data_IF_237060453057
#
_entry.id   IF_237060453057
#
_cell.length_a   1.000
_cell.length_b   1.000
_cell.length_c   1.000
_cell.angle_alpha   90.00
_cell.angle_beta   90.00
_cell.angle_gamma   90.00
#
_symmetry.space_group_name_H-M   'P 1'
#
loop_
_entity.id
_entity.type
_entity.pdbx_description
1 polymer ?
#
# COMPACT_ATOMS: atom_id res chain seq x y z
N UNK A 1 -8.99 5.33 -22.37
CA UNK A 1 -8.76 6.58 -22.12
C UNK A 1 -7.44 6.89 -21.15
N UNK A 2 -8.14 6.68 -20.09
CA UNK A 2 -6.91 6.66 -18.90
C UNK A 2 -5.49 5.87 -18.44
N UNK A 3 -5.84 4.59 -19.60
CA UNK A 3 -4.69 3.53 -19.00
C UNK A 3 -3.70 4.17 -19.85
N UNK A 4 -3.93 4.71 -21.37
CA UNK A 4 -3.09 4.72 -22.26
C UNK A 4 -2.44 6.48 -22.26
N UNK A 5 -3.48 7.19 -21.17
CA UNK A 5 -2.83 8.05 -20.76
C UNK A 5 -1.52 8.11 -19.78
N UNK A 6 -1.97 7.23 -18.84
CA UNK A 6 -0.87 6.57 -17.61
C UNK A 6 0.07 6.06 -18.48
N UNK A 7 0.60 5.03 -19.02
CA UNK A 7 1.01 4.77 -19.87
C UNK A 7 2.14 5.53 -21.09
N UNK A 8 1.50 7.01 -21.47
CA UNK A 8 2.29 7.46 -21.62
C UNK A 8 3.57 8.52 -20.83
N UNK A 9 2.49 8.79 -19.50
CA UNK A 9 3.77 9.47 -18.54
C UNK A 9 4.30 8.31 -18.02
N UNK A 10 3.75 7.03 -17.92
CA UNK A 10 5.29 6.55 -17.75
C UNK A 10 6.05 6.32 -18.40
N UNK A 11 6.03 6.24 -19.90
CA UNK A 11 6.69 6.23 -20.98
C UNK A 11 7.64 7.54 -20.73
N UNK A 12 7.02 8.86 -20.97
CA UNK A 12 7.79 10.09 -20.25
C UNK A 12 9.05 10.06 -19.37
N UNK A 13 8.11 9.08 -18.03
CA UNK A 13 9.06 9.17 -16.91
C UNK A 13 10.46 8.35 -17.12
N UNK A 14 9.81 6.95 -17.65
CA UNK A 14 11.39 6.18 -17.68
C UNK A 14 11.86 6.60 -18.97
N UNK A 15 11.39 7.44 -19.67
CA UNK A 15 12.64 8.31 -20.61
C UNK A 15 13.71 9.13 -20.02
N UNK A 16 13.13 9.91 -18.82
CA UNK A 16 13.77 10.92 -17.96
C UNK A 16 14.70 10.73 -17.20
N UNK A 17 14.16 9.60 -16.25
CA UNK A 17 14.96 9.02 -14.94
C UNK A 17 15.42 7.68 -15.26
N UNK A 18 17.26 7.99 -15.06
CA UNK A 18 17.56 6.20 -15.09
C UNK A 18 17.37 5.43 -14.34
N UNK A 19 17.30 4.11 -14.73
CA UNK A 19 16.17 3.30 -13.86
C UNK A 19 16.86 3.01 -12.51
N UNK A 20 18.24 3.12 -12.51
CA UNK A 20 18.68 2.76 -11.28
C UNK A 20 18.17 4.00 -9.86
N UNK A 21 17.44 4.91 -10.67
CA UNK A 21 17.46 5.97 -9.66
C UNK A 21 15.70 6.65 -9.27
N UNK A 22 15.25 5.54 -10.34
CA UNK A 22 13.86 5.22 -10.46
C UNK A 22 13.35 3.98 -9.48
N UNK A 23 11.55 5.06 -8.98
CA UNK A 23 10.55 3.78 -8.04
C UNK A 23 9.40 3.98 -8.58
N UNK A 24 8.78 3.09 -9.17
CA UNK A 24 7.16 3.32 -9.69
C UNK A 24 6.19 3.08 -8.40
N UNK A 25 5.17 3.82 -8.05
CA UNK A 25 4.21 3.22 -7.09
C UNK A 25 3.04 3.32 -7.94
N UNK A 26 2.17 2.38 -8.06
CA UNK A 26 0.66 2.71 -8.53
C UNK A 26 -0.21 2.42 -7.26
N UNK A 27 -0.97 3.58 -7.36
CA UNK A 27 -1.74 4.13 -6.10
C UNK A 27 -2.81 3.41 -6.90
N UNK A 28 -4.02 2.21 -5.83
CA UNK A 28 -4.92 1.62 -6.11
C UNK A 28 -6.08 1.81 -4.84
N UNK A 29 -6.83 2.86 -5.29
CA UNK A 29 -7.74 3.53 -3.87
C UNK A 29 -9.48 3.17 -4.54
N UNK A 30 -9.97 3.45 -5.85
CA UNK A 30 -11.00 3.06 -6.78
C UNK A 30 -11.51 1.87 -6.25
N UNK A 31 -9.99 0.39 -6.78
CA UNK A 31 -10.37 -0.57 -6.81
C UNK A 31 -10.58 -1.55 -5.21
N UNK A 32 -9.95 -0.59 -4.48
CA UNK A 32 -10.22 -1.61 -2.60
C UNK A 32 -11.71 -1.12 -2.35
N UNK A 33 -12.23 0.69 -2.45
CA UNK A 33 -13.48 0.66 -2.39
C UNK A 33 -14.29 -0.13 -3.31
N UNK A 34 -14.22 -0.71 -4.16
CA UNK A 34 -14.70 -1.42 -5.52
C UNK A 34 -15.46 -2.96 -4.25
N UNK A 35 -13.83 -3.32 -4.00
CA UNK A 35 -14.34 -4.41 -2.72
C UNK A 35 -14.84 -4.29 -1.88
N UNK A 36 -14.38 -3.10 -0.85
CA UNK A 36 -15.09 -2.65 0.35
C UNK A 36 -16.91 -2.42 0.09
N UNK A 37 -16.96 -2.70 -1.22
CA UNK A 37 -18.71 -2.25 -1.18
C UNK A 37 -19.07 -0.76 -0.83
N UNK A 38 -18.18 0.10 -1.15
CA UNK A 38 -18.24 1.50 -1.14
C UNK A 38 -19.28 1.84 -2.24
N UNK A 39 -19.71 1.73 -3.44
CA UNK A 39 -20.40 1.67 -4.75
C UNK A 39 -21.42 0.88 -4.73
N UNK A 40 -22.16 1.52 -5.20
CA UNK A 40 -23.60 0.55 -5.06
C UNK A 40 -23.72 -0.36 -6.15
N UNK A 41 -23.04 0.38 -7.04
CA UNK A 41 -23.02 -0.63 -8.40
C UNK A 41 -22.05 -1.28 -9.03
N UNK A 42 -21.24 -2.46 -9.41
CA UNK A 42 -20.45 -2.80 -10.10
C UNK A 42 -20.78 -4.48 -10.70
N UNK A 43 -20.14 -4.47 -11.46
CA UNK A 43 -20.15 -5.61 -12.32
C UNK A 43 -19.43 -6.57 -11.50
N UNK A 44 -20.87 -8.13 -12.20
CA UNK A 44 -19.88 -8.78 -11.36
C UNK A 44 -18.58 -9.53 -11.75
N UNK A 45 -18.04 -9.12 -12.86
CA UNK A 45 -16.89 -9.74 -12.72
C UNK A 45 -15.24 -8.24 -12.60
N UNK A 46 -15.72 -8.02 -11.84
CA UNK A 46 -15.17 -6.77 -11.28
C UNK A 46 -13.91 -7.13 -10.44
N UNK A 47 -13.72 -7.63 -10.00
CA UNK A 47 -12.45 -8.71 -9.51
C UNK A 47 -11.84 -9.16 -10.59
N UNK A 48 -11.79 -9.65 -11.73
CA UNK A 48 -11.31 -9.72 -12.51
C UNK A 48 -10.63 -8.95 -13.67
N UNK A 49 -11.76 -7.84 -14.00
CA UNK A 49 -11.47 -7.13 -14.36
C UNK A 49 -10.11 -6.17 -13.77
N UNK A 50 -9.85 -5.35 -12.84
CA UNK A 50 -9.33 -5.03 -11.73
C UNK A 50 -8.13 -5.26 -12.07
N UNK A 51 -8.03 -7.07 -11.46
CA UNK A 51 -6.78 -7.73 -11.32
C UNK A 51 -5.82 -7.60 -13.03
N UNK A 52 -6.82 -7.48 -13.71
CA UNK A 52 -6.42 -7.79 -15.37
C UNK A 52 -6.16 -6.10 -15.78
N UNK A 53 -6.37 -5.12 -15.03
CA UNK A 53 -5.81 -3.85 -15.28
C UNK A 53 -4.55 -3.17 -14.84
N UNK A 54 -4.35 -3.67 -13.05
CA UNK A 54 -3.75 -3.85 -12.42
C UNK A 54 -2.47 -4.63 -13.31
N UNK A 55 -2.53 -5.74 -13.47
CA UNK A 55 -1.00 -6.59 -14.26
C UNK A 55 -1.13 -5.62 -14.98
N UNK A 56 -1.81 -5.58 -16.23
CA UNK A 56 -1.49 -4.26 -17.68
C UNK A 56 -0.76 -3.05 -17.28
N UNK A 57 -0.74 -2.79 -16.34
CA UNK A 57 -0.13 -1.58 -16.07
C UNK A 57 1.13 -1.85 -14.83
N UNK A 58 1.16 -3.02 -14.25
CA UNK A 58 2.72 -3.36 -13.51
C UNK A 58 3.56 -3.82 -14.59
N UNK A 59 3.10 -4.75 -15.57
CA UNK A 59 3.83 -5.49 -16.82
C UNK A 59 4.56 -4.23 -18.17
N UNK A 60 3.42 -2.99 -17.98
CA UNK A 60 4.19 -1.49 -18.38
C UNK A 60 5.56 -1.03 -17.81
N UNK A 61 5.59 -1.34 -16.75
CA UNK A 61 7.02 -0.46 -15.69
C UNK A 61 8.42 -1.62 -16.25
N UNK A 62 9.26 -1.12 -16.92
CA UNK A 62 10.60 -2.07 -17.75
C UNK A 62 11.00 -2.62 -16.50
N UNK A 63 11.69 -3.72 -16.27
CA UNK A 63 12.03 -4.81 -15.24
C UNK A 63 12.94 -4.28 -14.36
N UNK A 64 14.12 -3.02 -15.19
CA UNK A 64 15.12 -2.37 -14.28
C UNK A 64 14.61 -1.12 -13.37
N UNK A 65 13.33 -1.54 -13.15
CA UNK A 65 12.70 0.08 -12.63
C UNK A 65 12.11 -0.95 -11.80
N UNK A 66 12.41 -0.09 -10.35
CA UNK A 66 11.62 -0.40 -9.08
C UNK A 66 10.17 -0.29 -9.15
N UNK A 67 9.22 -1.22 -8.66
CA UNK A 67 7.80 -1.24 -8.93
C UNK A 67 6.75 -1.45 -7.96
N UNK A 68 6.04 -0.91 -7.49
CA UNK A 68 4.84 -1.09 -6.74
C UNK A 68 3.57 -0.73 -6.36
N UNK A 69 2.84 -1.03 -5.28
CA UNK A 69 1.52 -1.07 -5.37
C UNK A 69 1.25 -0.54 -3.88
N UNK A 70 0.60 0.62 -4.09
CA UNK A 70 -0.14 1.26 -3.00
C UNK A 70 -1.54 0.70 -2.57
N UNK A 71 -2.09 -0.09 -1.41
CA UNK A 71 -3.47 -0.58 -1.49
C UNK A 71 -4.59 0.48 -0.58
N UNK A 72 -4.84 1.24 -1.11
CA UNK A 72 -5.30 2.62 -0.31
C UNK A 72 -7.19 2.19 -0.01
N UNK A 73 -7.61 2.71 0.97
CA UNK A 73 -8.94 2.34 1.42
C UNK A 73 -9.75 4.40 0.99
N UNK A 74 -8.73 5.15 1.08
CA UNK A 74 -8.78 6.74 0.95
C UNK A 74 -9.13 6.95 1.89
N UNK A 75 -8.78 8.45 2.01
CA UNK A 75 -8.92 9.32 3.33
C UNK A 75 -9.86 11.19 3.33
N UNK A 76 -10.78 10.47 2.02
CA UNK A 76 -11.01 12.65 2.07
C UNK A 76 -11.56 12.96 3.64
N UNK A 77 -10.65 14.00 3.41
CA UNK A 77 -11.14 14.81 4.79
C UNK A 77 -10.72 14.25 6.30
N UNK A 78 -9.90 13.89 6.16
CA UNK A 78 -9.29 13.06 7.44
C UNK A 78 -10.38 11.95 8.26
N UNK A 79 -11.66 11.60 7.43
CA UNK A 79 -12.61 10.77 7.90
C UNK A 79 -12.34 9.38 6.68
N UNK A 80 -12.88 8.41 6.88
CA UNK A 80 -12.13 6.84 6.11
C UNK A 80 -13.64 6.80 5.74
N UNK A 81 -13.60 6.70 3.97
CA UNK A 81 -14.65 6.61 3.38
C UNK A 81 -15.02 5.27 3.42
N UNK A 82 -14.63 3.99 3.86
CA UNK A 82 -14.76 3.03 4.47
C UNK A 82 -13.43 2.69 5.37
N UNK A 83 -14.01 1.86 6.63
CA UNK A 83 -12.95 1.32 7.61
C UNK A 83 -13.09 -0.11 7.31
N UNK A 84 -11.86 -0.37 6.86
CA UNK A 84 -11.38 -1.71 6.93
C UNK A 84 -11.53 -2.47 7.94
N UNK A 85 -12.52 -3.53 8.03
CA UNK A 85 -13.00 -3.94 8.83
C UNK A 85 -11.03 -4.99 9.53
N UNK A 86 -10.57 -5.69 8.68
CA UNK A 86 -9.18 -6.47 8.82
C UNK A 86 -8.47 -5.88 7.27
N UNK A 87 -7.19 -6.71 7.25
CA UNK A 87 -6.68 -6.59 6.08
C UNK A 87 -6.90 -7.55 4.89
N UNK A 88 -7.73 -8.24 5.04
CA UNK A 88 -8.31 -9.44 3.90
C UNK A 88 -8.50 -8.87 2.47
N UNK A 89 -9.15 -7.61 2.45
CA UNK A 89 -9.10 -7.36 1.41
C UNK A 89 -8.36 -7.10 0.50
N UNK A 90 -7.40 -5.92 1.37
CA UNK A 90 -5.70 -5.74 0.58
C UNK A 90 -5.32 -7.29 0.21
N UNK A 91 -5.02 -8.09 1.38
CA UNK A 91 -4.35 -9.04 0.95
C UNK A 91 -4.70 -10.09 0.15
N UNK A 92 -6.08 -9.66 -0.12
CA UNK A 92 -6.80 -11.22 -1.81
C UNK A 92 -6.16 -10.06 -2.91
N UNK A 93 -6.54 -8.67 -3.17
CA UNK A 93 -6.07 -8.64 -4.13
C UNK A 93 -5.03 -8.38 -4.32
N UNK A 94 -3.56 -7.91 -3.55
CA UNK A 94 -2.59 -8.47 -3.29
C UNK A 94 -1.86 -9.50 -3.74
N UNK A 95 -2.33 -10.54 -3.18
CA UNK A 95 -2.16 -12.00 -4.12
C UNK A 95 -2.60 -12.41 -5.62
N UNK A 96 -4.34 -11.77 -5.70
CA UNK A 96 -4.44 -12.32 -7.26
C UNK A 96 -3.68 -11.27 -8.25
N UNK A 97 -3.08 -10.05 -7.86
CA UNK A 97 -2.27 -9.43 -8.71
C UNK A 97 -0.83 -10.05 -8.80
N UNK A 98 -0.25 -10.30 -7.50
CA UNK A 98 0.97 -11.52 -7.96
C UNK A 98 0.97 -12.47 -8.74
N UNK A 99 -0.28 -13.36 -8.46
CA UNK A 99 -0.72 -14.71 -9.96
C UNK A 99 -0.33 -13.83 -11.03
N UNK A 100 -1.20 -13.27 -11.38
CA UNK A 100 -0.86 -13.07 -12.86
C UNK A 100 0.10 -11.77 -13.29
N UNK A 101 0.60 -11.14 -12.67
CA UNK A 101 1.74 -10.26 -12.96
C UNK A 101 2.82 -10.95 -13.90
N UNK A 102 3.35 -10.55 -14.76
CA UNK A 102 4.54 -11.03 -15.36
C UNK A 102 6.44 -10.70 -14.97
N UNK A 103 6.09 -9.64 -13.89
CA UNK A 103 7.17 -9.68 -12.89
C UNK A 103 7.14 -9.49 -11.32
N UNK A 104 8.24 -9.23 -10.70
CA UNK A 104 8.24 -8.95 -9.79
C UNK A 104 7.23 -7.73 -9.44
N UNK A 105 7.11 -7.51 -8.20
CA UNK A 105 6.54 -6.61 -6.93
C UNK A 105 7.63 -6.72 -6.43
N UNK A 106 8.39 -5.23 -6.18
CA UNK A 106 9.61 -4.90 -5.76
C UNK A 106 9.31 -4.03 -4.34
N UNK A 107 8.16 -3.56 -3.81
CA UNK A 107 7.51 -3.30 -2.77
C UNK A 107 6.07 -2.95 -2.18
N UNK A 108 5.29 -2.94 -1.54
CA UNK A 108 3.65 -3.35 -1.52
C UNK A 108 3.81 -2.56 -0.09
N UNK A 109 3.26 -1.54 -0.06
CA UNK A 109 2.63 -0.19 1.10
C UNK A 109 0.93 -1.08 1.32
N UNK A 110 1.07 -1.14 2.22
CA UNK A 110 -0.72 -1.22 2.69
C UNK A 110 -1.08 -0.52 3.92
N UNK A 111 -2.07 0.44 3.96
CA UNK A 111 -2.52 1.40 5.03
C UNK A 111 -3.38 0.28 6.56
N UNK A 112 -2.81 1.52 7.72
CA UNK A 112 -3.67 0.59 8.85
C UNK A 112 -4.23 1.97 9.15
N UNK A 113 -6.04 2.11 9.40
CA UNK A 113 -6.13 2.98 10.30
C UNK A 113 -5.56 3.01 11.64
N UNK A 114 -5.56 4.23 12.22
CA UNK A 114 -4.25 4.63 13.67
C UNK A 114 -5.04 4.01 15.02
N UNK A 115 -6.82 3.54 14.87
CA UNK A 115 -7.46 2.94 15.90
C UNK A 115 -7.21 1.56 16.00
N UNK A 116 -6.19 0.89 14.99
CA UNK A 116 -6.13 -1.10 14.94
C UNK A 116 -4.67 -1.19 15.32
N UNK A 117 -5.06 -1.65 16.45
CA UNK A 117 -4.19 -2.42 17.45
C UNK A 117 -4.44 -3.85 18.04
N UNK A 118 -5.46 -4.59 16.82
CA UNK A 118 -6.06 -5.66 17.57
C UNK A 118 -5.64 -6.98 16.06
N UNK A 119 -5.31 -7.81 16.88
CA UNK A 119 -4.65 -9.01 16.40
C UNK A 119 -5.71 -9.54 14.88
N UNK A 120 -6.55 -9.07 15.22
CA UNK A 120 -7.73 -9.77 14.03
C UNK A 120 -7.62 -8.81 12.84
N UNK A 121 -7.34 -7.49 13.14
CA UNK A 121 -7.07 -6.85 11.91
C UNK A 121 -6.22 -7.31 11.27
N UNK A 122 -4.79 -7.53 12.00
CA UNK A 122 -3.42 -7.87 11.15
C UNK A 122 -3.43 -9.04 10.89
N UNK A 123 -4.32 -10.26 11.39
CA UNK A 123 -4.11 -12.09 10.87
C UNK A 123 -4.29 -12.25 9.48
N UNK A 124 -5.14 -11.21 8.86
CA UNK A 124 -4.63 -11.75 6.89
C UNK A 124 -3.19 -11.66 6.38
N UNK A 125 -2.21 -10.73 7.35
CA UNK A 125 -1.08 -10.61 6.61
C UNK A 125 -0.61 -12.34 6.41
N UNK A 126 -0.96 -13.02 7.39
CA UNK A 126 -0.26 -14.53 7.35
C UNK A 126 -0.59 -15.36 5.88
N UNK A 127 -2.04 -14.49 5.12
CA UNK A 127 -2.01 -15.25 3.67
C UNK A 127 -1.46 -14.82 3.00
N UNK A 128 -0.47 -13.82 2.94
CA UNK A 128 0.19 -13.14 1.89
C UNK A 128 1.22 -14.24 1.11
N UNK A 129 0.79 -14.20 0.02
CA UNK A 129 1.53 -15.33 -0.97
C UNK A 129 2.50 -14.94 -2.18
N UNK A 130 3.68 -15.32 -1.98
CA UNK A 130 4.38 -14.99 -3.30
C UNK A 130 5.30 -13.66 -2.95
N UNK A 131 5.50 -13.24 -1.83
CA UNK A 131 5.94 -12.17 -1.33
C UNK A 131 7.00 -12.22 -1.20
N UNK A 132 8.07 -13.06 -0.76
CA UNK A 132 9.19 -13.19 0.28
C UNK A 132 10.53 -12.47 -0.52
N UNK A 133 10.42 -11.89 -1.55
CA UNK A 133 11.76 -10.88 -1.84
C UNK A 133 10.99 -9.76 -2.34
N UNK A 134 9.75 -9.19 -1.91
CA UNK A 134 9.42 -8.38 -1.62
C UNK A 134 9.41 -7.19 -0.64
N UNK A 135 9.45 -5.91 -0.83
CA UNK A 135 9.85 -5.00 0.50
C UNK A 135 8.15 -4.71 0.92
N UNK A 136 7.71 -5.42 1.92
CA UNK A 136 6.11 -5.17 2.74
C UNK A 136 6.65 -3.75 3.59
N UNK A 137 5.70 -2.71 2.84
CA UNK A 137 5.49 -1.36 3.73
C UNK A 137 4.05 -1.36 4.47
N UNK A 138 4.02 -1.52 6.08
CA UNK A 138 2.66 -1.47 6.70
C UNK A 138 2.75 0.54 7.18
N UNK A 139 2.04 0.71 6.68
CA UNK A 139 1.33 2.85 6.98
C UNK A 139 0.95 2.58 8.60
N UNK A 140 1.92 2.00 9.22
CA UNK A 140 1.86 1.85 11.03
C UNK A 140 2.10 3.27 11.54
N UNK A 141 2.73 4.34 10.86
CA UNK A 141 2.98 5.50 11.39
C UNK A 141 1.98 6.85 11.95
N UNK A 142 1.24 7.23 12.46
CA UNK A 142 0.46 8.20 12.55
C UNK A 142 1.20 9.38 13.49
N UNK A 143 0.29 11.00 13.07
CA UNK A 143 1.01 12.18 13.65
C UNK A 143 0.20 12.18 15.34
N UNK A 144 1.40 12.25 16.22
CA UNK A 144 1.40 12.08 17.35
C UNK A 144 1.16 11.21 18.23
N UNK A 145 1.60 10.17 17.51
CA UNK A 145 1.16 8.52 17.99
C UNK A 145 2.02 7.31 18.16
N UNK A 146 3.42 8.27 18.79
CA UNK A 146 4.25 7.57 18.60
C UNK A 146 4.46 6.17 19.30
N UNK A 147 3.63 6.25 20.73
CA UNK A 147 3.31 5.48 21.46
C UNK A 147 2.47 4.05 20.66
N UNK A 148 1.21 4.82 20.19
CA UNK A 148 0.32 3.63 19.32
C UNK A 148 1.25 3.36 17.87
N UNK A 149 2.35 4.01 17.76
CA UNK A 149 2.98 3.28 16.74
C UNK A 149 3.87 2.13 17.11
N UNK A 150 4.44 1.90 18.04
CA UNK A 150 5.22 0.80 18.62
C UNK A 150 4.06 -0.06 18.61
N UNK A 151 2.66 -0.20 19.82
CA UNK A 151 1.86 -0.99 19.68
C UNK A 151 1.14 -1.59 17.84
N UNK A 152 0.82 -0.79 17.01
CA UNK A 152 0.53 -1.37 15.94
C UNK A 152 1.56 -2.08 15.52
N UNK A 153 2.98 -1.63 15.71
CA UNK A 153 3.75 -2.69 15.23
C UNK A 153 4.11 -4.30 15.93
N UNK A 154 3.61 -4.50 17.25
CA UNK A 154 3.69 -5.14 17.88
C UNK A 154 2.35 -5.99 17.49
N UNK A 155 1.42 -6.01 17.21
CA UNK A 155 0.82 -6.66 16.38
C UNK A 155 0.71 -6.63 15.35
N UNK A 156 1.22 -6.07 14.42
CA UNK A 156 1.61 -6.90 12.82
C UNK A 156 2.76 -7.56 12.82
N UNK A 157 3.76 -7.12 14.10
CA UNK A 157 4.97 -8.47 14.03
C UNK A 157 4.28 -9.79 13.86
N UNK A 158 3.52 -9.92 14.62
CA UNK A 158 3.06 -11.58 15.23
C UNK A 158 2.27 -12.34 14.03
N UNK A 159 2.12 -11.63 12.35
CA UNK A 159 1.49 -12.20 11.27
C UNK A 159 2.15 -11.81 10.33
N UNK A 160 3.13 -10.93 10.27
CA UNK A 160 4.19 -10.26 9.10
C UNK A 160 5.78 -10.32 10.10
N UNK A 161 6.89 -11.20 10.07
CA UNK A 161 7.82 -11.45 10.13
C UNK A 161 8.59 -10.14 9.98
N UNK A 162 8.26 -9.74 9.16
CA UNK A 162 9.52 -8.63 7.76
C UNK A 162 8.47 -7.68 7.60
N UNK A 163 8.31 -6.49 7.98
CA UNK A 163 8.16 -5.57 7.39
C UNK A 163 9.05 -3.98 7.48
N UNK A 164 9.01 -2.85 6.54
CA UNK A 164 9.31 -1.86 7.23
C UNK A 164 7.88 -1.15 7.42
N UNK A 165 7.59 0.44 8.22
CA UNK A 165 7.40 1.54 8.43
C UNK A 165 6.74 2.38 7.38
N UNK A 166 5.44 2.60 7.12
CA UNK A 166 5.14 3.66 6.45
C UNK A 166 4.15 4.76 7.11
N UNK A 167 3.62 5.93 6.88
CA UNK A 167 2.72 6.67 7.03
C UNK A 167 1.14 5.65 6.61
N UNK A 168 0.07 6.09 7.62
CA UNK A 168 -1.03 5.44 6.50
C UNK A 168 -1.33 5.47 5.45
N UNK A 169 -1.20 6.82 4.93
CA UNK A 169 -1.19 7.72 3.55
C UNK A 169 -0.30 8.46 3.33
N UNK A 170 -0.40 9.48 1.89
CA UNK A 170 0.48 10.12 1.56
C UNK A 170 -0.20 11.82 2.58
N UNK A 171 0.73 12.97 2.36
CA UNK A 171 0.88 13.95 3.02
C UNK A 171 0.30 14.80 2.42
N UNK A 172 -0.33 14.69 1.16
CA UNK A 172 -0.78 16.33 0.13
C UNK A 172 -1.81 16.97 0.50
N UNK A 173 -2.44 16.50 2.04
CA UNK A 173 -3.88 16.71 2.17
C UNK A 173 -3.48 17.28 4.24
N UNK A 174 -2.28 17.09 4.90
CA UNK A 174 -1.67 17.17 5.56
C UNK A 174 -1.01 18.66 6.36
N UNK A 175 -1.37 19.36 7.24
CA UNK A 175 -1.22 20.76 7.56
C UNK A 175 0.70 20.37 7.77
N UNK A 176 1.46 21.46 7.04
CA UNK A 176 2.49 21.08 6.88
C UNK A 176 3.12 21.13 8.22
N UNK A 177 2.88 21.75 9.17
CA UNK A 177 4.06 22.01 10.52
C UNK A 177 3.82 20.70 11.47
N UNK A 178 3.24 19.66 10.67
CA UNK A 178 3.07 18.03 11.20
C UNK A 178 3.76 17.33 10.86
N UNK A 179 4.56 17.35 9.48
CA UNK A 179 5.52 17.19 8.34
C UNK A 179 6.38 16.75 9.62
N UNK A 180 7.63 17.95 10.54
CA UNK A 180 8.32 17.24 11.01
C UNK A 180 8.45 15.80 11.91
N UNK A 181 7.28 16.23 12.70
CA UNK A 181 6.65 15.31 13.88
C UNK A 181 6.80 14.29 13.32
N UNK A 182 5.83 13.79 12.23
CA UNK A 182 5.69 12.51 11.25
C UNK A 182 7.21 11.73 11.15
N UNK A 183 7.94 12.76 10.14
CA UNK A 183 9.78 12.26 10.11
C UNK A 183 9.98 12.06 11.21
N UNK A 184 10.19 12.68 12.54
CA UNK A 184 10.30 12.03 13.78
C UNK A 184 9.82 10.37 13.85
N UNK A 185 8.74 10.62 13.67
CA UNK A 185 7.38 9.15 14.16
C UNK A 185 8.21 8.10 13.57
N UNK A 186 8.77 8.27 12.19
CA UNK A 186 8.76 7.87 11.37
C UNK A 186 10.51 7.07 11.94
N UNK A 187 11.14 7.98 12.24
CA UNK A 187 12.66 7.31 12.84
C UNK A 187 12.56 6.43 13.59
N UNK A 188 11.54 7.06 14.56
CA UNK A 188 11.52 6.01 15.79
C UNK A 188 11.09 4.98 15.36
N UNK A 189 9.98 4.49 14.59
CA UNK A 189 9.24 3.53 14.39
C UNK A 189 10.34 2.34 13.69
N UNK A 190 10.98 3.16 12.86
CA UNK A 190 12.54 2.39 12.12
C UNK A 190 13.26 1.77 13.22
N UNK A 191 13.69 2.81 13.77
CA UNK A 191 14.78 2.51 15.10
C UNK A 191 14.13 1.13 15.74
N UNK A 192 12.94 1.43 16.08
CA UNK A 192 12.24 -0.04 16.94
C UNK A 192 12.07 -0.91 16.09
N UNK A 193 11.77 -1.09 15.01
CA UNK A 193 12.19 -2.47 14.12
C UNK A 193 13.25 -2.85 14.25
N UNK A 194 14.43 -2.00 13.56
CA UNK A 194 15.69 -2.82 13.71
C UNK A 194 16.34 -3.63 14.84
N UNK A 195 15.83 -3.04 15.81
CA UNK A 195 16.19 -3.43 17.39
C UNK A 195 15.29 -5.23 17.75
N UNK A 196 14.86 -5.60 16.95
CA UNK A 196 14.09 -6.80 17.03
C UNK A 196 14.18 -7.64 16.32
#
# INVERSE_FOLDING_TARGET
MYERALRRALGDIVASIPARHLSIQWDVCQEVLIYENFFAERPADYKRRIIAELARLGDAVPAAVEMGYHLCYGSPADEHLVMPRDMAVMVEMANDVRRVLGRPIDFLHLPVPKDRTDDAYFRPLAELKGFGDTALYLGLVHHDDQKGDLVRIDAALRFAPGFGVASECGWGRTDPQRVPGLLESHRVAAEALNGR
#
